data_IF_422281986526
#
_entry.id   IF_422281986526
#
_cell.length_a   1.000
_cell.length_b   1.000
_cell.length_c   1.000
_cell.angle_alpha   90.00
_cell.angle_beta   90.00
_cell.angle_gamma   90.00
#
_symmetry.space_group_name_H-M   'P 1'
#
loop_
_entity.id
_entity.type
_entity.pdbx_description
1 polymer ?
#
# COMPACT_ATOMS: atom_id res chain seq x y z
N UNK A 1 -16.96 10.64 -9.87
CA UNK A 1 -15.90 10.05 -9.38
C UNK A 1 -16.03 9.78 -7.91
N UNK A 2 -15.64 10.71 -7.15
CA UNK A 2 -15.64 10.80 -5.60
C UNK A 2 -16.66 10.51 -4.96
N UNK A 3 -18.05 10.81 -5.34
CA UNK A 3 -18.89 9.82 -4.84
C UNK A 3 -18.85 8.15 -4.88
N UNK A 4 -18.43 7.81 -5.76
CA UNK A 4 -18.57 6.25 -6.26
C UNK A 4 -17.89 5.80 -5.21
N UNK A 5 -15.86 6.50 -5.63
CA UNK A 5 -15.02 6.11 -5.05
C UNK A 5 -15.14 5.78 -3.29
N UNK A 6 -16.11 7.11 -2.60
CA UNK A 6 -17.01 6.87 -1.17
C UNK A 6 -17.46 5.50 -1.23
N UNK A 7 -18.52 5.49 -1.81
CA UNK A 7 -19.05 4.43 -1.33
C UNK A 7 -18.85 2.79 -1.44
N UNK A 8 -17.83 2.93 -2.60
CA UNK A 8 -17.42 1.72 -3.12
C UNK A 8 -16.22 1.08 -2.99
N UNK A 9 -15.24 1.76 -2.54
CA UNK A 9 -13.64 2.16 -2.39
C UNK A 9 -13.36 2.08 -0.76
N UNK A 10 -13.93 3.39 -0.56
CA UNK A 10 -13.97 4.04 1.22
C UNK A 10 -14.09 3.22 2.50
N UNK A 11 -15.99 2.99 1.57
CA UNK A 11 -16.43 2.15 2.66
C UNK A 11 -16.26 0.79 1.96
N UNK A 12 -16.72 0.44 1.18
CA UNK A 12 -16.53 -0.96 0.31
C UNK A 12 -17.04 -1.90 0.78
N UNK A 13 -17.27 -3.12 0.31
CA UNK A 13 -17.48 -4.45 1.41
C UNK A 13 -16.47 -4.38 2.42
N UNK A 14 -17.40 -4.78 3.65
CA UNK A 14 -17.03 -4.71 4.92
C UNK A 14 -15.79 -5.93 4.86
N UNK A 15 -14.87 -5.29 5.53
CA UNK A 15 -13.75 -6.88 5.94
C UNK A 15 -13.78 -7.14 7.19
N UNK A 16 -13.17 -8.09 7.39
CA UNK A 16 -13.06 -8.89 9.16
C UNK A 16 -12.14 -8.64 9.54
N UNK A 17 -12.21 -8.38 10.57
CA UNK A 17 -10.84 -8.37 11.64
C UNK A 17 -11.56 -9.17 13.07
N UNK A 18 -10.53 -9.66 14.13
CA UNK A 18 -11.37 -10.26 15.20
C UNK A 18 -12.68 -9.77 15.89
N UNK A 19 -12.92 -8.58 15.81
CA UNK A 19 -13.37 -7.74 16.84
C UNK A 19 -14.83 -7.39 15.79
N UNK A 20 -14.77 -7.64 14.70
CA UNK A 20 -16.03 -7.76 13.57
C UNK A 20 -15.84 -7.06 12.00
N UNK A 21 -16.61 -6.67 11.60
CA UNK A 21 -16.81 -6.01 10.01
C UNK A 21 -15.87 -4.74 10.11
N UNK A 22 -15.35 -4.68 9.35
CA UNK A 22 -14.70 -3.03 8.86
C UNK A 22 -15.32 -2.79 7.73
N UNK A 23 -15.80 -1.61 8.32
CA UNK A 23 -16.87 -1.06 7.16
C UNK A 23 -16.24 0.24 6.74
N UNK A 24 -15.18 0.85 7.27
CA UNK A 24 -14.28 2.22 6.97
C UNK A 24 -13.08 1.62 6.35
N UNK A 25 -12.95 0.97 4.99
CA UNK A 25 -11.57 1.02 4.45
C UNK A 25 -10.58 1.55 4.50
N UNK A 26 -10.41 2.30 3.31
CA UNK A 26 -9.57 3.52 3.19
C UNK A 26 -9.89 4.33 2.44
N UNK A 27 -9.94 5.80 2.75
CA UNK A 27 -10.62 7.18 2.21
C UNK A 27 -9.59 7.74 1.19
N UNK A 28 -8.14 7.17 1.63
CA UNK A 28 -6.73 7.92 0.94
C UNK A 28 -5.47 7.08 1.56
N UNK A 29 -4.85 7.23 0.95
CA UNK A 29 -3.25 6.83 1.45
C UNK A 29 -1.97 7.91 0.67
N UNK A 30 -1.44 8.76 1.45
CA UNK A 30 -0.23 9.24 1.44
C UNK A 30 0.70 8.36 1.19
N UNK A 31 1.68 8.82 0.70
CA UNK A 31 3.06 8.60 0.91
C UNK A 31 3.84 10.18 0.62
N UNK A 32 4.86 10.16 1.73
CA UNK A 32 5.61 10.84 1.01
C UNK A 32 6.87 11.14 -0.04
N UNK A 33 7.45 12.47 -0.26
CA UNK A 33 8.14 12.57 -0.98
C UNK A 33 9.34 11.50 -1.44
N UNK A 34 9.62 11.15 0.13
CA UNK A 34 10.77 10.74 0.09
C UNK A 34 11.14 8.95 -0.22
N UNK A 35 9.50 8.40 0.35
CA UNK A 35 9.41 6.93 0.14
C UNK A 35 9.31 7.13 -1.27
N UNK A 36 8.85 8.03 -2.19
CA UNK A 36 8.42 7.73 -3.50
C UNK A 36 9.90 8.04 -4.16
N UNK A 37 10.73 8.86 -3.69
CA UNK A 37 11.65 8.41 -4.25
C UNK A 37 12.71 7.27 -3.86
N UNK A 38 13.07 6.98 -2.66
CA UNK A 38 13.75 5.30 -2.50
C UNK A 38 13.20 4.12 -2.90
N UNK A 39 12.09 4.49 -3.80
CA UNK A 39 11.13 3.52 -4.26
C UNK A 39 11.66 3.13 -5.74
N UNK A 40 12.11 4.90 -6.24
CA UNK A 40 12.28 4.99 -8.18
C UNK A 40 13.41 5.13 -8.09
N UNK A 41 14.31 4.72 -7.04
CA UNK A 41 16.10 5.18 -7.08
C UNK A 41 16.61 3.30 -7.52
N UNK A 42 15.36 2.61 -7.04
CA UNK A 42 15.52 1.65 -7.05
C UNK A 42 14.95 0.40 -8.37
N UNK A 43 14.28 1.37 -8.85
CA UNK A 43 13.92 0.93 -10.64
C UNK A 43 14.80 1.73 -11.84
N UNK A 44 15.31 2.54 -11.56
CA UNK A 44 15.25 3.68 -12.74
C UNK A 44 16.98 3.99 -12.94
N UNK A 45 17.86 2.62 -12.64
CA UNK A 45 19.32 2.56 -13.00
C UNK A 45 19.49 3.44 -14.45
N UNK A 46 18.95 3.09 -15.56
CA UNK A 46 19.69 3.62 -16.77
C UNK A 46 18.30 5.31 -17.11
N UNK A 47 17.54 5.98 -15.59
CA UNK A 47 17.12 7.32 -15.90
C UNK A 47 15.65 7.24 -16.90
N UNK A 48 15.24 6.11 -17.80
CA UNK A 48 14.22 6.26 -18.91
C UNK A 48 12.98 4.54 -18.60
N UNK A 49 12.80 4.08 -17.94
CA UNK A 49 12.60 3.01 -17.57
C UNK A 49 11.83 2.96 -16.19
N UNK A 50 12.44 3.08 -15.08
CA UNK A 50 11.93 3.38 -13.78
C UNK A 50 10.79 4.01 -13.62
N UNK A 51 9.84 3.46 -12.48
CA UNK A 51 8.41 3.54 -11.97
C UNK A 51 8.09 2.93 -11.05
N UNK A 52 7.12 3.45 -10.42
CA UNK A 52 6.18 2.62 -9.22
C UNK A 52 5.20 2.27 -9.13
N UNK A 53 4.97 1.04 -9.27
CA UNK A 53 3.65 -0.57 -9.36
C UNK A 53 3.11 -0.04 -8.09
N UNK A 54 1.74 0.03 -7.81
CA UNK A 54 1.01 0.06 -7.42
C UNK A 54 -0.05 -1.40 -6.69
N UNK A 55 -0.05 -2.08 -5.73
CA UNK A 55 -0.96 -2.67 -5.63
C UNK A 55 -1.62 -2.82 -4.21
N UNK A 56 -3.35 -3.00 -4.40
CA UNK A 56 -4.04 -2.78 -3.53
C UNK A 56 -4.32 -4.44 -2.90
N UNK A 57 -4.64 -4.29 -1.73
CA UNK A 57 -4.28 -5.69 -0.95
C UNK A 57 -4.84 -5.34 0.38
N UNK A 58 -5.32 -6.09 1.22
CA UNK A 58 -5.82 -5.99 2.69
C UNK A 58 -4.55 -6.15 3.67
N UNK A 59 -4.68 -5.48 4.75
CA UNK A 59 -4.22 -5.99 5.97
C UNK A 59 -4.08 -7.26 6.69
N UNK A 60 -3.65 -7.82 6.53
CA UNK A 60 -3.60 -9.25 7.27
C UNK A 60 -3.32 -9.07 8.94
N UNK A 61 -3.55 -9.82 9.62
CA UNK A 61 -3.51 -9.53 11.30
C UNK A 61 -2.03 -9.32 11.65
N UNK A 62 -1.19 -10.60 10.56
CA UNK A 62 0.11 -10.53 11.16
C UNK A 62 0.98 -9.61 10.41
N UNK A 63 0.81 -8.95 9.33
CA UNK A 63 1.54 -7.38 8.85
C UNK A 63 0.78 -5.98 9.66
N UNK A 64 -0.21 -6.39 10.03
CA UNK A 64 -0.80 -5.27 11.16
C UNK A 64 0.01 -5.51 12.70
N UNK A 65 0.17 -6.23 13.00
CA UNK A 65 1.03 -6.49 14.20
C UNK A 65 2.10 -5.85 14.07
N UNK A 66 2.92 -5.88 12.91
CA UNK A 66 4.34 -6.05 12.75
C UNK A 66 4.43 -4.38 12.63
N UNK A 67 3.51 -3.71 11.39
CA UNK A 67 3.48 -2.65 11.31
C UNK A 67 3.05 -1.17 12.28
N UNK A 68 1.90 -2.03 12.82
CA UNK A 68 1.33 -0.91 13.55
C UNK A 68 0.90 -1.79 15.11
N UNK A 69 2.25 -2.27 15.66
CA UNK A 69 2.16 -3.11 17.15
C UNK A 69 1.20 -1.86 18.14
N UNK A 70 1.22 -1.17 17.89
CA UNK A 70 0.24 -0.24 19.02
C UNK A 70 -1.01 -0.12 19.16
N UNK A 71 -2.02 -0.90 17.73
CA UNK A 71 -3.07 -0.50 17.57
C UNK A 71 -3.49 -1.81 16.34
N UNK A 72 -3.38 -2.85 16.40
CA UNK A 72 -2.97 -3.81 14.87
C UNK A 72 -4.19 -3.86 14.52
N UNK A 73 -5.33 -3.61 15.37
CA UNK A 73 -6.73 -3.99 15.08
C UNK A 73 -7.32 -3.33 14.64
N UNK A 74 -7.09 -1.68 14.61
CA UNK A 74 -7.36 -1.19 13.92
C UNK A 74 -7.31 -0.71 12.56
N UNK A 75 -5.96 -1.54 11.67
CA UNK A 75 -5.53 -2.30 10.77
C UNK A 75 -6.05 -3.33 10.04
N UNK A 76 -5.78 -4.21 10.71
CA UNK A 76 -6.33 -5.77 10.25
C UNK A 76 -7.84 -5.50 9.70
N UNK A 77 -7.88 -6.31 8.13
CA UNK A 77 -9.08 -6.41 7.51
C UNK A 77 -8.54 -5.36 6.48
N UNK A 78 -8.26 -4.55 6.35
CA UNK A 78 -8.46 -2.94 6.09
C UNK A 78 -7.76 -3.00 4.49
N UNK A 79 -8.44 -2.26 3.31
CA UNK A 79 -7.48 -2.33 2.33
C UNK A 79 -6.60 -1.41 2.60
N UNK A 80 -5.48 -1.54 1.27
CA UNK A 80 -4.10 -0.50 2.01
C UNK A 80 -3.87 -0.58 0.61
N UNK A 81 -2.60 0.16 -0.14
CA UNK A 81 -2.43 0.14 -0.94
C UNK A 81 -0.25 -0.30 -0.11
N UNK A 82 0.14 -0.80 -1.30
CA UNK A 82 1.89 -0.48 -1.46
C UNK A 82 1.95 -0.48 -2.61
N UNK A 83 3.14 -0.55 -2.41
CA UNK A 83 4.21 -0.08 -3.69
C UNK A 83 6.12 -1.37 -3.84
N UNK A 84 6.08 -1.17 -4.78
CA UNK A 84 7.31 -1.87 -5.25
C UNK A 84 7.84 -1.04 -6.79
N UNK A 85 9.24 -1.05 -6.58
CA UNK A 85 9.83 -0.78 -7.57
C UNK A 85 10.12 -1.49 -9.41
N UNK A 86 9.73 -0.72 -10.39
CA UNK A 86 9.42 -1.66 -11.08
C UNK A 86 10.42 -0.93 -12.51
N UNK A 87 10.63 -1.70 -13.66
CA UNK A 87 11.11 -1.40 -15.03
C UNK A 87 9.92 -1.99 -16.19
N UNK A 88 9.95 -0.80 -17.49
CA UNK A 88 9.21 -1.03 -18.10
C UNK A 88 9.99 -1.92 -19.35
N UNK A 89 9.62 -3.48 -19.33
CA UNK A 89 10.61 -3.69 -20.20
C UNK A 89 9.42 -4.51 -21.47
N UNK A 90 9.57 -3.85 -22.92
CA UNK A 90 8.52 -4.01 -23.69
C UNK A 90 6.88 -3.80 -23.58
N UNK A 91 7.01 -2.22 -22.92
CA UNK A 91 5.68 -1.92 -23.04
C UNK A 91 5.42 -2.41 -21.30
N UNK A 92 6.16 -3.26 -20.78
CA UNK A 92 4.99 -3.74 -19.53
C UNK A 92 5.79 -4.12 -18.32
N UNK A 93 5.33 -3.75 -17.43
CA UNK A 93 6.09 -3.32 -16.21
C UNK A 93 6.43 -4.58 -15.56
N UNK A 94 7.94 -4.86 -15.03
CA UNK A 94 8.08 -6.22 -14.35
C UNK A 94 9.00 -5.53 -13.14
N UNK A 95 8.70 -6.10 -12.41
CA UNK A 95 9.35 -6.15 -10.94
C UNK A 95 10.43 -5.65 -10.89
N UNK A 96 11.57 -5.29 -10.31
CA UNK A 96 12.99 -5.28 -9.88
C UNK A 96 13.63 -6.02 -8.95
N UNK A 97 13.90 -6.99 -9.01
CA UNK A 97 14.26 -7.96 -8.14
C UNK A 97 15.42 -7.69 -7.32
N UNK A 98 15.26 -7.49 -5.88
CA UNK A 98 16.27 -6.92 -5.29
C UNK A 98 17.47 -7.91 -5.16
N UNK A 99 18.56 -7.86 -4.98
CA UNK A 99 19.94 -8.79 -5.00
C UNK A 99 19.86 -9.53 -3.87
N UNK A 100 19.20 -9.73 -2.94
CA UNK A 100 19.10 -10.63 -2.19
C UNK A 100 17.53 -11.35 -1.94
N UNK A 101 17.09 -12.57 -2.56
CA UNK A 101 16.20 -13.07 -3.23
C UNK A 101 15.03 -13.30 -1.96
N UNK A 102 15.38 -12.91 -0.31
CA UNK A 102 14.65 -13.11 0.35
C UNK A 102 14.31 -11.76 0.99
N UNK A 103 14.34 -11.03 0.56
CA UNK A 103 13.58 -8.75 0.88
C UNK A 103 12.76 -8.39 0.07
N UNK A 104 11.74 -8.60 -0.84
CA UNK A 104 11.57 -7.53 -1.67
C UNK A 104 9.80 -8.00 -1.12
N UNK A 105 9.54 -7.89 -0.11
CA UNK A 105 8.04 -7.75 0.18
C UNK A 105 7.70 -6.37 0.24
N UNK A 106 6.94 -5.98 -0.60
CA UNK A 106 6.18 -4.26 -0.56
C UNK A 106 6.24 -3.37 0.25
N UNK A 107 6.63 -2.25 -0.34
CA UNK A 107 7.06 -0.97 0.92
C UNK A 107 5.32 -0.48 0.81
N UNK A 108 5.16 -0.47 2.38
CA UNK A 108 4.05 0.44 3.10
C UNK A 108 4.38 0.69 4.45
N UNK A 109 4.85 2.34 3.67
CA UNK A 109 5.55 3.48 4.58
C UNK A 109 3.70 4.15 4.51
N UNK A 110 2.81 4.25 3.89
CA UNK A 110 1.76 4.72 3.42
C UNK A 110 1.16 5.62 4.90
N UNK A 111 1.07 6.27 4.77
CA UNK A 111 -0.12 7.41 6.01
C UNK A 111 -1.57 7.18 5.49
N UNK A 112 -2.51 6.07 6.12
CA UNK A 112 -3.44 6.05 5.51
C UNK A 112 -4.88 6.76 6.75
N UNK A 113 -6.07 7.05 6.07
CA UNK A 113 -7.32 7.74 6.54
C UNK A 113 -8.11 6.63 6.24
N UNK A 114 -9.16 5.86 7.46
CA UNK A 114 -8.92 5.71 8.57
C UNK A 114 -7.75 4.81 8.56
N UNK A 115 -7.09 4.95 10.17
CA UNK A 115 -7.38 5.97 11.26
C UNK A 115 -6.67 7.02 11.69
N UNK A 116 -5.57 7.54 10.89
CA UNK A 116 -4.71 9.04 10.81
C UNK A 116 -5.34 10.30 10.18
N UNK A 117 -6.73 10.29 10.34
CA UNK A 117 -7.55 11.24 9.43
C UNK A 117 -7.15 12.53 9.93
N UNK A 118 -6.57 13.43 9.26
CA UNK A 118 -6.38 15.25 9.61
C UNK A 118 -7.61 15.63 9.96
N UNK A 119 -7.84 16.22 10.94
CA UNK A 119 -9.08 16.72 11.03
C UNK A 119 -8.87 18.58 11.22
#
# INVERSE_FOLDING_TARGET
MQKKYKEEVGQGQPGKNPKGNVTKQTEWVFFDRETLQNILDQADQDGKTGGIKFYLTEYTESLANQWHPKDPDEYSGSITLVLKAANLKNGKPVDVESINQEDVEYDNDGVKCPPTCQF
#
